data_IF_054915835996
#
_entry.id   IF_054915835996
#
_cell.length_a   1.000
_cell.length_b   1.000
_cell.length_c   1.000
_cell.angle_alpha   90.00
_cell.angle_beta   90.00
_cell.angle_gamma   90.00
#
_symmetry.space_group_name_H-M   'P 1'
#
loop_
_entity.id
_entity.type
_entity.pdbx_description
1 polymer ?
#
# COMPACT_ATOMS: atom_id res chain seq x y z
N UNK A 1 -54.74 1.38 -51.59
CA UNK A 1 -55.16 0.48 -50.00
C UNK A 1 -54.08 -0.69 -50.53
N UNK A 2 -53.22 -0.18 -49.46
CA UNK A 2 -52.72 -0.61 -47.99
C UNK A 2 -52.93 -1.78 -47.71
N UNK A 3 -51.82 -2.82 -46.63
CA UNK A 3 -51.31 -2.65 -45.81
C UNK A 3 -50.21 -3.58 -45.94
N UNK A 4 -49.03 -3.71 -45.81
CA UNK A 4 -47.81 -4.70 -45.95
C UNK A 4 -47.64 -4.56 -44.28
N UNK A 5 -47.86 -5.92 -44.04
CA UNK A 5 -48.01 -6.49 -42.49
C UNK A 5 -46.35 -7.67 -42.45
N UNK A 6 -45.61 -7.10 -42.20
CA UNK A 6 -44.38 -7.84 -41.73
C UNK A 6 -44.49 -8.00 -40.15
N UNK A 7 -44.95 -9.13 -40.37
CA UNK A 7 -44.21 -9.68 -38.68
C UNK A 7 -43.32 -9.92 -38.26
N UNK A 8 -42.60 -9.56 -37.57
CA UNK A 8 -41.57 -9.74 -36.79
C UNK A 8 -40.66 -11.14 -36.46
N UNK A 9 -40.37 -11.55 -37.28
CA UNK A 9 -40.03 -13.18 -36.85
C UNK A 9 -39.35 -13.52 -35.29
N UNK A 10 -40.12 -14.17 -34.58
CA UNK A 10 -39.32 -14.43 -33.12
C UNK A 10 -38.31 -14.95 -32.91
N UNK A 11 -36.98 -14.24 -32.73
CA UNK A 11 -35.60 -14.97 -32.75
C UNK A 11 -35.54 -15.84 -31.45
N UNK A 12 -35.50 -17.29 -31.75
CA UNK A 12 -35.48 -18.09 -30.91
C UNK A 12 -34.65 -17.94 -29.54
N UNK A 13 -35.50 -18.26 -28.25
CA UNK A 13 -35.32 -17.73 -26.74
C UNK A 13 -33.43 -17.87 -26.48
N UNK A 14 -32.81 -19.04 -26.96
CA UNK A 14 -31.79 -19.32 -26.69
C UNK A 14 -30.59 -17.85 -27.29
N UNK A 15 -30.98 -17.58 -28.67
CA UNK A 15 -30.15 -16.66 -28.72
C UNK A 15 -30.60 -15.13 -28.10
N UNK A 16 -31.91 -14.99 -27.77
CA UNK A 16 -31.73 -13.63 -27.13
C UNK A 16 -30.87 -13.57 -25.50
N UNK A 17 -31.13 -14.95 -24.97
CA UNK A 17 -30.08 -15.33 -23.92
C UNK A 17 -28.73 -15.24 -24.22
N UNK A 18 -27.84 -15.49 -25.34
CA UNK A 18 -27.04 -15.66 -25.75
C UNK A 18 -26.44 -14.02 -25.83
N UNK A 19 -27.49 -13.38 -26.63
CA UNK A 19 -27.20 -11.46 -26.67
C UNK A 19 -27.14 -11.15 -25.11
N UNK A 20 -27.86 -11.51 -24.38
CA UNK A 20 -27.76 -11.00 -22.83
C UNK A 20 -26.77 -11.37 -22.23
N UNK A 21 -26.24 -12.57 -22.44
CA UNK A 21 -24.59 -13.13 -21.88
C UNK A 21 -23.43 -12.20 -22.53
N UNK A 22 -23.33 -11.75 -23.50
CA UNK A 22 -22.20 -11.19 -24.65
C UNK A 22 -22.13 -9.37 -23.87
N UNK A 23 -23.68 -9.01 -23.69
CA UNK A 23 -23.54 -7.82 -22.94
C UNK A 23 -23.92 -7.76 -21.53
N UNK A 24 -23.66 -8.35 -20.83
CA UNK A 24 -23.06 -8.68 -19.65
C UNK A 24 -21.71 -8.77 -19.22
N UNK A 25 -21.12 -9.24 -20.23
CA UNK A 25 -19.96 -9.40 -20.08
C UNK A 25 -19.24 -8.05 -20.83
N UNK A 26 -19.58 -7.27 -21.74
CA UNK A 26 -19.00 -6.16 -22.07
C UNK A 26 -19.60 -5.05 -20.96
N UNK A 27 -20.35 -5.13 -19.81
CA UNK A 27 -20.64 -4.18 -19.31
C UNK A 27 -19.49 -4.77 -17.95
N UNK A 28 -19.69 -5.93 -17.63
CA UNK A 28 -18.47 -6.03 -16.57
C UNK A 28 -17.23 -5.23 -16.99
N UNK A 29 -16.34 -6.23 -18.30
CA UNK A 29 -15.36 -5.58 -18.68
C UNK A 29 -15.08 -3.98 -18.70
N UNK A 30 -16.26 -3.40 -19.04
CA UNK A 30 -16.25 -1.57 -18.60
C UNK A 30 -16.24 -1.23 -17.57
N UNK A 31 -16.87 -2.16 -16.52
CA UNK A 31 -17.07 -1.82 -15.12
C UNK A 31 -15.64 -2.22 -15.10
N UNK A 32 -14.63 -3.13 -14.99
CA UNK A 32 -13.10 -3.27 -14.68
C UNK A 32 -12.33 -2.24 -15.30
N UNK A 33 -12.52 -1.95 -16.88
CA UNK A 33 -11.64 -0.55 -17.01
C UNK A 33 -11.88 1.18 -16.19
N UNK A 34 -13.28 0.97 -15.61
CA UNK A 34 -13.69 2.37 -15.00
C UNK A 34 -13.37 2.71 -13.55
N UNK A 35 -13.48 0.79 -12.88
CA UNK A 35 -12.58 0.91 -11.80
C UNK A 35 -11.14 0.82 -11.78
N UNK A 36 -10.48 1.18 -12.96
CA UNK A 36 -9.07 0.89 -13.19
C UNK A 36 -8.39 2.31 -13.50
N UNK A 37 -9.74 3.12 -14.44
CA UNK A 37 -9.08 4.60 -14.53
C UNK A 37 -9.86 5.22 -13.32
N UNK A 38 -10.76 5.13 -12.20
CA UNK A 38 -11.04 5.29 -11.20
C UNK A 38 -9.70 5.54 -10.24
N UNK A 39 -9.36 4.21 -10.00
CA UNK A 39 -8.43 4.02 -8.79
C UNK A 39 -7.00 4.54 -9.65
N UNK A 40 -7.09 4.62 -10.79
CA UNK A 40 -5.76 5.45 -11.37
C UNK A 40 -6.12 7.11 -11.59
N UNK A 41 -7.27 7.53 -11.22
CA UNK A 41 -7.92 8.91 -10.92
C UNK A 41 -7.40 9.38 -8.93
N UNK A 42 -7.61 8.18 -8.60
CA UNK A 42 -7.65 8.68 -6.87
C UNK A 42 -5.98 8.40 -6.66
N UNK A 43 -5.27 7.47 -7.39
CA UNK A 43 -4.05 7.92 -7.60
C UNK A 43 -3.43 9.42 -7.61
N UNK A 44 -4.37 9.81 -8.44
CA UNK A 44 -3.50 11.28 -8.97
C UNK A 44 -4.09 12.72 -8.69
N UNK A 45 -5.30 12.38 -7.87
CA UNK A 45 -5.88 13.11 -7.14
C UNK A 45 -5.44 13.76 -5.74
N UNK A 46 -5.04 12.91 -4.80
CA UNK A 46 -4.20 12.68 -3.62
C UNK A 46 -2.69 13.25 -3.69
N UNK A 47 -2.46 13.70 -5.04
CA UNK A 47 -0.79 14.80 -5.34
C UNK A 47 -1.41 15.93 -5.79
N UNK A 48 -1.82 16.49 -4.57
CA UNK A 48 -2.41 17.82 -4.81
C UNK A 48 -1.10 18.52 -4.66
N UNK A 49 -0.20 17.97 -5.23
CA UNK A 49 1.09 19.44 -5.52
C UNK A 49 1.18 19.79 -6.87
N UNK A 50 0.70 21.09 -7.25
CA UNK A 50 0.92 21.95 -8.42
C UNK A 50 2.47 21.46 -8.77
N UNK A 51 2.52 20.64 -9.91
CA UNK A 51 4.01 20.34 -10.61
C UNK A 51 3.95 20.81 -11.97
N UNK A 52 5.06 22.29 -11.63
CA UNK A 52 5.12 22.52 -13.49
C UNK A 52 6.13 21.22 -13.80
N UNK A 53 5.92 20.87 -14.95
CA UNK A 53 6.51 19.89 -15.45
C UNK A 53 7.77 20.86 -15.98
N UNK A 54 9.03 20.24 -15.60
CA UNK A 54 9.96 20.40 -16.16
C UNK A 54 10.94 19.44 -16.28
N UNK A 55 11.59 19.19 -17.77
CA UNK A 55 11.96 17.52 -18.05
C UNK A 55 13.65 17.50 -17.30
N UNK A 56 13.21 17.61 -16.03
CA UNK A 56 14.19 16.63 -15.15
C UNK A 56 13.51 16.21 -13.98
N UNK A 57 12.23 15.74 -13.78
CA UNK A 57 11.87 15.28 -13.25
C UNK A 57 12.71 14.09 -12.33
N UNK A 58 12.95 14.54 -11.03
CA UNK A 58 12.95 13.69 -9.40
C UNK A 58 11.76 12.35 -10.14
N UNK A 59 12.58 11.35 -10.29
CA UNK A 59 11.85 9.65 -10.28
C UNK A 59 11.94 9.59 -9.03
N UNK A 60 11.08 9.77 -8.58
CA UNK A 60 10.78 9.29 -6.91
C UNK A 60 11.44 7.84 -6.90
N UNK A 61 12.67 8.03 -6.23
CA UNK A 61 13.49 6.81 -5.78
C UNK A 61 13.07 5.76 -5.22
N UNK A 62 12.16 4.60 -5.99
CA UNK A 62 11.86 3.67 -5.50
C UNK A 62 12.25 2.65 -4.51
N UNK A 63 13.79 3.32 -4.34
CA UNK A 63 14.93 3.12 -3.14
C UNK A 63 15.05 4.08 -2.64
N UNK A 64 15.16 4.36 -1.53
CA UNK A 64 16.13 4.97 -0.42
C UNK A 64 16.56 4.07 0.39
N UNK A 65 17.49 3.00 -0.61
CA UNK A 65 18.10 1.98 -0.08
C UNK A 65 19.61 2.44 0.68
N UNK A 66 19.92 3.65 0.24
CA UNK A 66 21.04 4.63 0.58
C UNK A 66 21.04 4.85 2.40
N UNK A 67 19.99 5.08 2.65
CA UNK A 67 20.01 5.71 3.88
C UNK A 67 19.76 4.22 5.10
N UNK A 68 19.37 3.54 4.49
CA UNK A 68 19.40 2.40 5.16
C UNK A 68 20.57 1.43 5.41
N UNK A 69 21.37 1.69 4.79
CA UNK A 69 22.33 0.54 4.32
C UNK A 69 23.32 1.42 4.22
N UNK A 70 24.25 1.74 5.36
CA UNK A 70 25.41 2.37 5.53
C UNK A 70 26.57 1.46 4.78
N UNK A 71 27.21 2.73 3.40
CA UNK A 71 28.13 1.66 2.98
C UNK A 71 28.74 1.94 3.82
N UNK A 72 30.06 0.79 4.44
CA UNK A 72 31.06 0.47 5.56
C UNK A 72 32.55 1.09 5.64
N UNK A 73 32.28 2.65 4.78
CA UNK A 73 33.73 3.34 4.74
C UNK A 73 33.63 4.78 5.45
N UNK A 74 32.49 5.64 5.21
CA UNK A 74 32.39 6.79 5.04
C UNK A 74 31.75 7.56 6.42
N UNK A 75 31.67 7.28 7.88
CA UNK A 75 30.93 7.30 9.05
C UNK A 75 32.30 7.04 9.62
N UNK A 76 33.39 8.28 9.68
CA UNK A 76 34.06 8.48 11.02
C UNK A 76 33.08 8.40 12.19
N UNK A 77 33.66 7.28 13.43
CA UNK A 77 32.46 6.74 14.69
C UNK A 77 32.85 7.44 15.62
N UNK A 78 31.55 8.70 15.44
CA UNK A 78 31.69 9.33 16.41
C UNK A 78 31.24 8.65 18.04
N UNK A 79 31.46 8.24 18.65
CA UNK A 79 31.51 7.30 19.82
C UNK A 79 30.15 7.45 20.33
N UNK A 80 29.00 8.11 19.97
CA UNK A 80 27.71 8.06 20.70
C UNK A 80 26.89 7.54 19.60
N UNK A 81 27.49 7.22 18.29
CA UNK A 81 26.27 6.54 17.33
C UNK A 81 25.92 5.15 17.02
N UNK A 82 27.24 4.32 17.76
CA UNK A 82 27.97 3.05 17.42
C UNK A 82 26.35 1.98 17.57
N UNK A 83 25.36 2.04 18.65
CA UNK A 83 24.24 1.40 18.72
C UNK A 83 23.24 1.78 18.03
N UNK A 84 22.70 2.77 17.42
CA UNK A 84 21.86 2.94 16.29
C UNK A 84 22.46 2.61 14.61
N UNK A 85 23.71 2.51 14.92
CA UNK A 85 24.32 1.93 13.29
C UNK A 85 24.64 0.82 13.46
N UNK A 86 24.93 0.31 14.52
CA UNK A 86 24.88 -1.44 14.74
C UNK A 86 23.55 -2.02 14.37
N UNK A 87 22.51 -1.49 15.01
CA UNK A 87 21.36 -1.77 14.58
C UNK A 87 20.99 -1.45 13.64
N UNK A 88 21.19 -0.76 12.66
CA UNK A 88 21.22 -0.82 10.99
C UNK A 88 22.22 -1.77 10.25
N UNK A 89 23.45 -1.83 10.67
CA UNK A 89 24.29 -2.99 10.13
C UNK A 89 23.42 -4.51 9.90
N UNK A 90 22.76 -4.29 11.75
CA UNK A 90 22.22 -5.76 11.57
C UNK A 90 20.66 -5.93 11.15
N UNK A 91 20.35 -5.60 10.62
CA UNK A 91 18.89 -5.59 9.67
C UNK A 91 18.68 -6.61 8.86
N UNK A 92 17.79 -7.48 9.27
CA UNK A 92 17.57 -8.43 8.61
C UNK A 92 17.18 -8.06 7.21
N UNK A 93 17.01 -9.57 6.53
CA UNK A 93 16.67 -9.44 5.02
C UNK A 93 15.33 -8.71 4.53
N UNK A 94 14.11 -9.47 5.53
CA UNK A 94 13.40 -8.84 5.50
C UNK A 94 12.68 -7.60 6.05
N UNK A 95 13.83 -6.85 7.01
CA UNK A 95 13.72 -5.68 7.27
C UNK A 95 14.01 -5.04 6.36
N UNK A 96 15.20 -4.95 5.59
CA UNK A 96 15.72 -4.34 4.61
C UNK A 96 15.16 -4.40 3.11
N UNK A 97 14.31 -5.43 2.82
CA UNK A 97 13.12 -5.43 1.74
C UNK A 97 11.70 -4.72 2.45
N UNK A 98 11.37 -4.40 3.22
CA UNK A 98 10.31 -3.25 4.16
C UNK A 98 10.46 -1.96 3.73
N UNK A 99 12.33 -2.18 4.13
CA UNK A 99 13.29 -0.46 3.59
C UNK A 99 12.99 0.10 2.12
N UNK A 100 12.44 -1.21 1.06
CA UNK A 100 13.45 -0.96 0.04
C UNK A 100 12.46 0.04 -0.75
N UNK A 101 11.00 0.56 -0.30
CA UNK A 101 9.89 1.11 -0.79
C UNK A 101 10.18 2.71 0.05
N UNK A 102 9.60 3.58 -0.78
CA UNK A 102 9.56 5.04 -0.17
C UNK A 102 8.70 4.87 0.71
N UNK A 103 7.41 4.25 0.53
CA UNK A 103 6.51 4.60 1.32
C UNK A 103 5.87 2.86 1.58
N UNK A 104 4.83 2.52 2.50
CA UNK A 104 4.35 1.07 3.24
C UNK A 104 3.41 0.80 2.43
N UNK A 105 2.83 1.61 1.48
CA UNK A 105 1.62 1.08 0.71
C UNK A 105 2.47 0.76 -0.68
N UNK A 106 3.57 1.05 -1.20
CA UNK A 106 4.44 0.68 -2.34
C UNK A 106 5.53 -0.48 -2.02
N UNK A 107 5.14 -0.92 -0.57
CA UNK A 107 6.41 -2.29 -0.64
C UNK A 107 5.25 -3.87 -1.05
N UNK A 108 6.03 -4.08 -1.50
CA UNK A 108 5.77 -5.83 -2.00
C UNK A 108 5.72 -6.77 -1.12
N UNK A 109 6.47 -6.58 -0.08
CA UNK A 109 6.12 -7.76 1.35
C UNK A 109 5.26 -7.44 2.29
N UNK A 110 4.69 -5.98 1.68
CA UNK A 110 3.20 -5.55 2.76
C UNK A 110 1.70 -5.54 2.04
N UNK A 111 1.92 -5.72 1.05
CA UNK A 111 1.27 -5.90 -0.27
C UNK A 111 0.89 -7.66 -0.46
N UNK A 112 2.09 -8.04 -0.42
CA UNK A 112 1.66 -9.58 -0.16
C UNK A 112 0.57 -9.96 0.85
N UNK A 113 1.21 -9.58 1.98
CA UNK A 113 0.37 -10.05 3.43
C UNK A 113 -1.08 -9.19 3.72
N UNK A 114 -0.87 -7.94 3.19
CA UNK A 114 -2.57 -7.23 2.55
C UNK A 114 -3.43 -7.94 1.98
N UNK A 115 -2.87 -8.38 0.76
CA UNK A 115 -4.01 -9.00 0.00
C UNK A 115 -4.07 -10.24 -0.09
N UNK A 116 -3.70 -11.21 0.72
CA UNK A 116 -3.65 -12.51 1.79
C UNK A 116 -4.67 -12.31 2.96
N UNK A 117 -4.71 -11.29 3.46
CA UNK A 117 -5.49 -10.63 4.25
C UNK A 117 -7.34 -10.72 3.73
N UNK A 118 -7.19 -9.80 2.47
CA UNK A 118 -8.38 -9.47 1.96
C UNK A 118 -8.82 -10.25 0.70
N UNK A 119 -8.41 -11.37 0.43
CA UNK A 119 -8.75 -12.88 0.09
C UNK A 119 -9.17 -13.60 1.55
N UNK A 120 -8.70 -13.61 2.44
CA UNK A 120 -9.66 -14.57 3.55
C UNK A 120 -10.85 -13.50 3.90
N UNK A 121 -10.95 -11.80 4.04
CA UNK A 121 -12.17 -11.56 3.80
C UNK A 121 -13.33 -11.42 3.08
N UNK A 122 -12.97 -11.88 1.64
CA UNK A 122 -13.63 -12.28 0.69
C UNK A 122 -14.35 -13.09 0.89
N UNK A 123 -13.23 -14.05 1.07
CA UNK A 123 -13.83 -15.95 1.59
C UNK A 123 -15.03 -15.44 2.78
N UNK A 124 -14.85 -15.39 3.72
CA UNK A 124 -15.82 -15.01 4.75
C UNK A 124 -16.95 -14.41 4.34
N UNK A 125 -16.99 -13.63 3.74
CA UNK A 125 -18.24 -12.95 2.92
C UNK A 125 -18.86 -13.68 2.18
N UNK A 126 -18.21 -14.12 1.09
CA UNK A 126 -19.15 -14.89 -0.07
C UNK A 126 -19.32 -16.77 1.15
N UNK A 127 -18.74 -17.11 2.20
CA UNK A 127 -19.00 -18.16 2.76
C UNK A 127 -20.46 -18.03 3.61
N UNK A 128 -20.52 -16.57 4.24
CA UNK A 128 -22.07 -15.95 5.25
C UNK A 128 -22.89 -15.49 3.86
N UNK A 129 -22.48 -15.30 3.04
CA UNK A 129 -23.77 -15.06 1.42
C UNK A 129 -24.45 -16.66 1.42
N UNK A 130 -23.57 -17.68 1.75
CA UNK A 130 -24.54 -19.15 1.47
C UNK A 130 -25.01 -19.54 2.48
N UNK A 131 -25.22 -19.01 3.59
CA UNK A 131 -25.42 -19.27 4.98
C UNK A 131 -26.82 -18.30 5.42
N UNK A 132 -26.69 -16.89 5.28
CA UNK A 132 -27.00 -15.77 5.80
C UNK A 132 -28.12 -15.16 4.32
N UNK A 133 -29.34 -14.87 4.27
CA UNK A 133 -29.54 -13.73 3.83
C UNK A 133 -29.22 -12.27 4.06
N UNK A 134 -28.62 -11.61 2.82
CA UNK A 134 -28.33 -10.04 3.07
C UNK A 134 -29.40 -9.10 3.43
N UNK A 135 -30.53 -9.64 2.66
CA UNK A 135 -31.45 -8.73 3.02
C UNK A 135 -31.77 -8.43 4.40
N UNK A 136 -31.50 -9.49 5.28
CA UNK A 136 -31.41 -8.79 6.67
C UNK A 136 -30.20 -8.52 7.29
N UNK A 137 -29.92 -7.23 7.33
CA UNK A 137 -28.96 -6.47 7.31
C UNK A 137 -27.94 -6.66 8.67
N UNK A 138 -28.54 -6.81 9.72
CA UNK A 138 -28.31 -7.42 11.16
C UNK A 138 -27.75 -8.45 11.52
N UNK A 139 -28.97 -9.75 10.98
CA UNK A 139 -28.23 -10.73 10.64
C UNK A 139 -26.85 -10.89 9.95
N UNK A 140 -27.46 -10.17 8.87
CA UNK A 140 -25.90 -10.84 8.14
C UNK A 140 -24.45 -10.19 8.95
N UNK A 141 -24.72 -9.17 9.26
CA UNK A 141 -23.40 -8.77 9.94
C UNK A 141 -22.87 -9.52 11.09
N UNK A 142 -23.69 -9.50 11.82
CA UNK A 142 -23.71 -10.42 13.39
C UNK A 142 -23.18 -11.93 12.53
N UNK A 143 -23.12 -12.33 11.37
CA UNK A 143 -23.00 -13.51 10.89
C UNK A 143 -21.55 -13.50 11.00
N UNK A 144 -21.14 -12.49 9.91
CA UNK A 144 -19.53 -11.59 9.12
C UNK A 144 -18.81 -11.78 10.63
N UNK A 145 -19.47 -10.98 11.58
CA UNK A 145 -18.11 -10.57 12.60
C UNK A 145 -18.15 -12.04 13.15
N UNK A 146 -19.16 -12.63 13.63
CA UNK A 146 -18.80 -14.07 14.14
C UNK A 146 -17.59 -15.20 13.23
N UNK A 147 -17.81 -14.91 12.03
CA UNK A 147 -17.15 -15.90 10.92
C UNK A 147 -15.70 -15.19 11.38
N UNK A 148 -15.48 -13.97 11.49
CA UNK A 148 -14.12 -13.23 10.87
C UNK A 148 -13.81 -12.92 12.63
N UNK A 149 -14.21 -12.42 13.62
CA UNK A 149 -13.67 -11.85 15.11
C UNK A 149 -12.92 -13.27 15.82
N UNK A 150 -13.54 -14.56 15.71
CA UNK A 150 -13.91 -15.38 16.39
C UNK A 150 -12.23 -16.18 15.20
N UNK A 151 -11.53 -16.10 14.09
CA UNK A 151 -11.59 -16.95 13.24
C UNK A 151 -9.37 -16.76 13.66
N UNK A 152 -8.96 -17.96 13.64
CA UNK A 152 -7.62 -17.97 14.15
C UNK A 152 -6.39 -17.31 13.12
N UNK A 153 -6.87 -17.77 11.67
CA UNK A 153 -6.36 -17.38 10.58
C UNK A 153 -6.46 -15.66 10.17
N UNK A 154 -7.60 -14.77 10.66
CA UNK A 154 -7.58 -13.85 10.55
C UNK A 154 -6.61 -13.02 11.85
N UNK A 155 -6.71 -13.20 12.81
CA UNK A 155 -6.15 -13.02 14.24
C UNK A 155 -4.16 -13.16 13.39
N UNK A 156 -3.78 -14.15 12.83
CA UNK A 156 -2.59 -13.93 12.87
C UNK A 156 -2.51 -13.15 11.42
N UNK A 157 -3.27 -13.16 10.64
CA UNK A 157 -3.12 -12.00 9.66
C UNK A 157 -3.09 -10.27 9.92
N UNK A 158 -3.76 -10.25 10.78
CA UNK A 158 -3.49 -8.81 10.97
C UNK A 158 -2.34 -8.62 12.17
N UNK A 159 -2.19 -9.46 12.90
CA UNK A 159 -0.73 -9.59 13.78
C UNK A 159 0.51 -9.55 12.78
N UNK A 160 0.66 -10.24 11.62
CA UNK A 160 1.66 -9.97 10.63
C UNK A 160 1.53 -8.87 10.04
N UNK A 161 0.68 -8.15 9.52
CA UNK A 161 0.42 -7.01 8.97
C UNK A 161 0.99 -6.02 10.03
N UNK A 162 0.21 -5.86 11.59
CA UNK A 162 1.22 -5.19 12.16
C UNK A 162 2.43 -5.34 12.80
N UNK A 163 2.92 -6.15 13.03
CA UNK A 163 4.48 -6.72 12.89
C UNK A 163 4.88 -6.33 12.08
N UNK A 164 5.10 -5.92 10.49
CA UNK A 164 5.66 -5.31 9.55
C UNK A 164 5.49 -3.76 9.53
N UNK A 165 4.68 -3.50 10.36
CA UNK A 165 4.55 -1.88 10.36
C UNK A 165 5.59 -1.82 11.25
N UNK A 166 5.33 -2.09 12.67
CA UNK A 166 6.25 -2.25 13.40
C UNK A 166 7.36 -2.22 13.67
N UNK A 167 7.96 -3.37 12.45
CA UNK A 167 9.21 -3.25 11.91
C UNK A 167 9.76 -2.19 11.06
N UNK A 168 9.07 -1.44 10.39
CA UNK A 168 9.24 -0.38 9.66
C UNK A 168 9.48 0.83 10.06
N UNK A 169 8.39 1.18 11.51
CA UNK A 169 8.68 2.44 11.90
C UNK A 169 9.52 2.64 13.20
N UNK A 170 10.24 1.03 13.11
CA UNK A 170 11.23 0.83 14.04
C UNK A 170 12.55 1.08 13.40
N UNK A 171 12.80 0.95 12.12
CA UNK A 171 14.00 1.23 11.30
C UNK A 171 13.86 2.15 11.19
N UNK A 172 12.96 3.60 10.61
CA UNK A 172 12.89 4.81 10.36
C UNK A 172 13.23 5.39 11.55
N UNK A 173 12.78 5.38 13.07
CA UNK A 173 12.98 5.82 14.29
C UNK A 173 14.50 5.96 14.57
N UNK A 174 15.45 4.58 14.01
CA UNK A 174 16.70 4.59 13.71
C UNK A 174 17.38 5.60 13.15
N UNK A 175 16.89 5.51 11.90
CA UNK A 175 17.94 6.81 10.91
C UNK A 175 17.23 8.04 11.27
N UNK A 176 15.88 8.54 11.81
CA UNK A 176 15.92 9.75 12.28
C UNK A 176 16.37 10.11 13.62
N UNK A 177 16.36 9.18 14.17
CA UNK A 177 17.37 9.48 15.64
C UNK A 177 18.98 9.85 15.38
N UNK A 178 19.47 9.01 14.08
CA UNK A 178 20.96 9.65 13.47
C UNK A 178 20.76 10.93 13.29
N UNK A 179 19.96 11.15 12.28
CA UNK A 179 19.70 12.72 11.33
C UNK A 179 19.47 13.72 12.69
N UNK A 180 18.40 13.62 13.33
CA UNK A 180 18.54 14.87 14.52
C UNK A 180 19.85 14.86 15.11
N UNK A 181 20.72 14.56 15.10
CA UNK A 181 21.43 14.41 16.47
C UNK A 181 23.03 14.90 14.93
N UNK A 182 23.25 14.95 14.25
CA UNK A 182 23.95 14.71 13.10
C UNK A 182 23.56 16.55 12.75
N UNK A 183 22.68 17.11 12.64
CA UNK A 183 22.09 18.57 13.06
C UNK A 183 22.49 19.32 14.16
N UNK A 184 22.26 18.64 15.14
CA UNK A 184 22.88 19.23 16.74
C UNK A 184 24.52 19.32 16.69
N UNK A 185 25.14 18.44 16.30
CA UNK A 185 26.25 18.69 16.56
C UNK A 185 26.94 19.39 15.49
N UNK A 186 26.51 20.11 14.55
CA UNK A 186 27.04 21.25 13.33
C UNK A 186 26.66 22.62 13.83
N UNK A 187 26.12 22.61 15.32
CA UNK A 187 25.60 24.42 15.86
C UNK A 187 27.07 24.68 16.13
N UNK A 188 27.95 24.04 16.57
CA UNK A 188 29.04 24.77 18.06
C UNK A 188 30.20 24.75 17.59
N UNK A 189 30.60 25.42 16.63
CA UNK A 189 31.64 26.01 15.74
C UNK A 189 31.76 27.54 15.55
N UNK A 190 31.75 28.15 15.88
CA UNK A 190 31.83 30.19 15.39
C UNK A 190 31.98 30.58 17.01
N UNK A 191 32.94 31.17 17.67
CA UNK A 191 33.48 32.29 17.85
C UNK A 191 34.91 32.39 18.23
N UNK A 192 35.83 32.62 16.74
CA UNK A 192 36.68 32.84 17.48
C UNK A 192 36.74 34.33 17.70
N UNK A 193 37.66 34.84 18.87
CA UNK A 193 37.72 36.17 18.95
C UNK A 193 39.04 36.29 19.74
N UNK A 194 40.26 36.04 18.83
CA UNK A 194 41.72 36.44 19.15
C UNK A 194 42.08 37.31 20.48
N UNK A 195 41.78 37.19 21.22
CA UNK A 195 42.94 38.03 22.30
C UNK A 195 44.22 38.86 21.97
N UNK A 196 43.92 40.08 22.34
CA UNK A 196 45.93 40.96 22.06
C UNK A 196 46.07 40.46 23.38
N UNK A 197 47.67 40.00 22.26
CA UNK A 197 48.66 40.15 23.35
C UNK A 197 49.60 41.65 23.10
N UNK A 198 49.35 42.51 24.11
CA UNK A 198 50.55 43.23 25.05
C UNK A 198 49.88 44.29 25.42
#
# INVERSE_FOLDING_TARGET
MENGSDSPNPQPIHEKIIHHLVLIEKAVAGVDERIHASVGDICARDTGIKSSVTPGGNFDRITTMEQFFPISGSVQSDKEHIEELKALENLSFEEKALMSSSTFERNECYHGALRELYEYESYAVKEVLREVSPVNRNAFFEALDRRIVGHPHYKILQAQLLRLRMKRYRVQALVVGLERRKQSGSKGGGESVIGPVA
#
